data_IF_567085894732
#
_entry.id   IF_567085894732
#
_cell.length_a   1.000
_cell.length_b   1.000
_cell.length_c   1.000
_cell.angle_alpha   90.00
_cell.angle_beta   90.00
_cell.angle_gamma   90.00
#
_symmetry.space_group_name_H-M   'P 1'
#
loop_
_entity.id
_entity.type
_entity.pdbx_description
1 polymer ?
#
# COMPACT_ATOMS: atom_id res chain seq x y z
N UNK A 1 10.05 15.71 2.07
CA UNK A 1 8.15 15.76 1.96
C UNK A 1 7.82 15.08 3.13
N UNK A 2 7.13 15.16 4.11
CA UNK A 2 6.89 14.69 5.24
C UNK A 2 5.83 13.37 5.31
N UNK A 3 5.96 11.66 5.51
CA UNK A 3 5.23 11.03 5.39
C UNK A 3 4.90 10.36 6.49
N UNK A 4 3.85 9.55 6.74
CA UNK A 4 3.17 8.81 7.44
C UNK A 4 2.94 7.86 6.71
N UNK A 5 3.07 6.47 7.32
CA UNK A 5 2.62 5.22 7.01
C UNK A 5 1.88 4.59 8.37
N UNK A 6 0.70 4.53 8.34
CA UNK A 6 -0.21 3.91 9.81
C UNK A 6 0.17 2.35 9.21
N UNK A 7 0.52 1.26 10.36
CA UNK A 7 0.96 0.41 10.29
C UNK A 7 0.01 -0.55 11.55
N UNK A 8 -0.83 -1.25 11.25
CA UNK A 8 -1.29 -1.38 12.30
C UNK A 8 -2.39 -3.33 12.05
N UNK A 9 -2.48 -3.67 12.86
CA UNK A 9 -3.46 -4.93 13.19
C UNK A 9 -4.99 -5.12 13.04
N UNK A 10 -5.64 -4.66 11.80
CA UNK A 10 -6.76 -4.71 11.77
C UNK A 10 -7.72 -5.88 11.92
N UNK A 11 -8.90 -6.03 12.60
CA UNK A 11 -9.56 -7.67 12.66
C UNK A 11 -11.05 -7.46 11.79
N UNK A 12 -11.05 -8.66 11.28
CA UNK A 12 -12.21 -9.04 10.06
C UNK A 12 -13.44 -8.79 10.44
N UNK A 13 -14.29 -7.67 9.95
CA UNK A 13 -15.87 -7.23 10.79
C UNK A 13 -15.82 -6.42 11.71
N UNK A 14 -14.85 -5.68 12.47
CA UNK A 14 -14.36 -5.45 13.82
C UNK A 14 -14.00 -3.82 13.74
N UNK A 15 -14.95 -3.22 12.71
CA UNK A 15 -14.70 -1.53 12.10
C UNK A 15 -14.69 -0.39 13.08
N UNK A 16 -15.35 -1.11 14.01
CA UNK A 16 -14.91 0.15 15.21
C UNK A 16 -14.15 0.41 15.91
N UNK A 17 -13.69 -1.27 16.31
CA UNK A 17 -11.86 -1.34 17.12
C UNK A 17 -11.48 -0.86 16.38
N UNK A 18 -11.62 -0.93 14.91
CA UNK A 18 -10.44 -0.70 13.74
C UNK A 18 -9.94 0.57 14.16
N UNK A 19 -10.92 1.06 13.98
CA UNK A 19 -10.81 2.90 13.54
C UNK A 19 -10.56 3.13 14.78
N UNK A 20 -10.82 3.05 16.19
CA UNK A 20 -10.52 3.50 17.41
C UNK A 20 -8.88 3.16 17.89
N UNK A 21 -8.38 2.07 17.32
CA UNK A 21 -6.85 1.67 17.09
C UNK A 21 -6.25 2.30 16.38
N UNK A 22 -6.39 2.83 15.70
CA UNK A 22 -6.21 3.62 14.20
C UNK A 22 -5.96 5.40 14.68
N UNK A 23 -7.19 5.51 15.54
CA UNK A 23 -7.11 6.98 15.92
C UNK A 23 -6.11 7.10 17.26
N UNK A 24 -5.86 6.04 18.22
CA UNK A 24 -4.75 5.84 19.56
C UNK A 24 -3.31 5.55 18.79
N UNK A 25 -3.01 5.47 17.78
CA UNK A 25 -2.04 5.16 17.49
C UNK A 25 -1.69 6.60 16.62
N UNK A 26 -2.66 7.48 16.00
CA UNK A 26 -2.18 9.03 15.67
C UNK A 26 -2.22 9.57 16.66
N UNK A 27 -3.13 9.40 17.67
CA UNK A 27 -3.18 10.69 18.81
C UNK A 27 -1.59 10.23 19.58
N UNK A 28 -1.72 8.99 19.53
CA UNK A 28 -0.04 8.55 20.46
C UNK A 28 1.15 9.44 19.84
N UNK A 29 0.72 9.23 18.29
CA UNK A 29 2.32 9.74 17.70
C UNK A 29 2.44 11.34 17.38
N UNK A 30 0.93 11.64 17.90
CA UNK A 30 0.42 13.51 17.56
C UNK A 30 1.73 14.16 16.50
N UNK A 31 1.62 13.46 14.63
CA UNK A 31 2.51 13.95 13.89
C UNK A 31 2.21 15.23 13.67
N UNK A 32 3.28 16.36 13.48
CA UNK A 32 2.96 17.68 13.34
C UNK A 32 3.67 17.68 11.78
N UNK A 33 3.06 18.65 10.56
CA UNK A 33 3.01 18.80 9.35
C UNK A 33 3.52 17.50 8.35
N UNK A 34 2.42 16.91 8.18
CA UNK A 34 2.55 15.65 7.16
C UNK A 34 2.29 16.49 6.23
N UNK A 35 3.09 15.80 5.13
CA UNK A 35 2.24 16.14 3.76
C UNK A 35 1.17 14.89 3.06
N UNK A 36 1.60 13.58 3.52
CA UNK A 36 0.89 12.12 3.41
C UNK A 36 0.61 11.65 4.55
N UNK A 37 -0.72 11.14 4.63
CA UNK A 37 -0.48 9.83 5.68
C UNK A 37 -1.55 8.71 4.72
N UNK A 38 -0.47 7.46 5.18
CA UNK A 38 -1.03 6.22 3.64
C UNK A 38 -1.78 5.08 4.94
N UNK A 39 -2.55 4.76 4.43
CA UNK A 39 -3.10 3.57 5.33
C UNK A 39 -2.97 2.11 4.77
N UNK A 40 -3.08 0.62 5.16
CA UNK A 40 -2.88 -0.36 4.58
C UNK A 40 -4.43 -0.67 4.20
N UNK A 41 -4.48 -1.80 3.09
CA UNK A 41 -5.51 -2.26 2.32
C UNK A 41 -6.49 -2.81 2.84
N UNK A 42 -7.67 -2.55 3.18
CA UNK A 42 -8.62 -2.44 3.95
C UNK A 42 -9.05 -1.86 5.32
N UNK A 43 -8.25 -0.73 5.28
CA UNK A 43 -7.49 -0.65 6.49
C UNK A 43 -8.92 -1.12 7.53
N UNK A 44 -9.72 -0.57 7.49
CA UNK A 44 -11.21 -0.37 8.49
C UNK A 44 -12.38 -2.12 8.59
N UNK A 45 -11.94 -2.75 7.69
CA UNK A 45 -12.53 -3.85 7.41
C UNK A 45 -12.08 -5.22 8.03
N UNK A 46 -10.82 -5.09 7.71
CA UNK A 46 -9.75 -5.99 7.95
C UNK A 46 -9.88 -6.82 6.42
N UNK A 47 -9.40 -7.66 6.32
CA UNK A 47 -8.73 -8.41 4.76
C UNK A 47 -9.57 -9.95 4.71
N UNK A 48 -9.62 -10.47 5.30
CA UNK A 48 -9.95 -12.03 5.03
C UNK A 48 -11.02 -12.49 4.79
N UNK A 49 -11.76 -11.86 4.21
CA UNK A 49 -13.08 -12.02 3.72
C UNK A 49 -13.20 -13.42 3.01
N UNK A 50 -14.46 -14.45 3.14
CA UNK A 50 -14.41 -15.35 2.20
C UNK A 50 -15.19 -15.98 1.14
N UNK A 51 -16.39 -14.67 0.85
CA UNK A 51 -17.29 -14.56 0.10
C UNK A 51 -17.60 -13.24 0.01
N UNK A 52 -18.61 -12.94 -1.29
CA UNK A 52 -19.00 -11.59 -0.69
C UNK A 52 -20.28 -11.62 -0.43
N UNK A 53 -21.29 -12.73 0.26
CA UNK A 53 -22.07 -12.55 1.41
C UNK A 53 -21.28 -12.05 2.98
N UNK A 54 -19.63 -12.38 3.11
CA UNK A 54 -19.21 -12.07 4.43
C UNK A 54 -18.70 -10.54 4.41
N UNK A 55 -18.25 -10.35 3.10
CA UNK A 55 -17.85 -8.87 3.43
C UNK A 55 -19.15 -7.72 3.20
N UNK A 56 -20.15 -8.26 2.54
CA UNK A 56 -20.95 -7.58 2.25
C UNK A 56 -21.34 -6.52 3.53
N UNK A 57 -21.45 -6.57 4.92
CA UNK A 57 -22.27 -6.02 5.86
C UNK A 57 -21.18 -4.47 5.63
N UNK A 58 -19.84 -5.02 5.02
CA UNK A 58 -18.82 -3.54 5.30
C UNK A 58 -18.25 -2.80 4.06
N UNK A 59 -18.91 -3.05 2.66
CA UNK A 59 -18.88 -2.46 1.53
C UNK A 59 -19.30 -1.33 1.92
N UNK A 60 -18.56 -0.34 1.41
CA UNK A 60 -18.48 1.20 1.53
C UNK A 60 -18.91 2.22 0.19
N UNK A 61 -19.94 2.96 0.45
CA UNK A 61 -19.91 3.87 -0.68
C UNK A 61 -18.69 4.95 -0.84
N UNK A 62 -18.05 5.27 -1.88
CA UNK A 62 -16.60 6.03 -1.75
C UNK A 62 -17.11 7.40 -1.65
N UNK A 63 -18.01 7.96 -1.43
CA UNK A 63 -18.62 9.42 -0.84
C UNK A 63 -19.62 9.44 0.47
N UNK A 64 -19.26 8.44 0.71
CA UNK A 64 -20.13 8.70 2.53
C UNK A 64 -19.67 7.19 3.23
N UNK A 65 -18.56 6.49 2.74
CA UNK A 65 -18.53 5.41 3.77
C UNK A 65 -17.66 5.74 4.94
N UNK A 66 -17.51 4.88 6.27
CA UNK A 66 -16.70 5.40 7.41
C UNK A 66 -15.33 5.79 6.80
N UNK A 67 -14.80 5.31 6.30
CA UNK A 67 -13.49 4.72 5.86
C UNK A 67 -13.45 6.63 5.01
N UNK A 68 -13.93 7.14 4.21
CA UNK A 68 -14.21 8.39 3.27
C UNK A 68 -14.40 9.46 4.42
N UNK A 69 -15.14 9.31 5.28
CA UNK A 69 -15.37 10.16 6.34
C UNK A 69 -14.15 10.16 7.09
N UNK A 70 -13.72 9.43 7.95
CA UNK A 70 -12.32 9.28 8.67
C UNK A 70 -11.23 9.62 7.69
N UNK A 71 -11.42 9.37 7.14
CA UNK A 71 -9.92 10.33 6.11
C UNK A 71 -9.97 11.76 5.88
N UNK A 72 -11.32 12.12 6.05
CA UNK A 72 -11.87 13.48 5.50
C UNK A 72 -11.36 14.26 6.95
N UNK A 73 -11.94 13.38 8.22
CA UNK A 73 -11.27 14.06 9.50
C UNK A 73 -9.94 14.03 9.90
N UNK A 74 -9.08 13.40 9.37
CA UNK A 74 -8.12 13.02 9.21
C UNK A 74 -7.01 14.17 8.64
N UNK A 75 -7.32 14.23 7.40
CA UNK A 75 -7.09 15.14 6.20
C UNK A 75 -6.85 16.21 6.68
N UNK A 76 -7.83 17.13 7.41
CA UNK A 76 -8.31 18.46 8.27
C UNK A 76 -7.94 18.45 9.35
N UNK A 77 -7.94 17.29 10.56
CA UNK A 77 -6.87 17.33 11.66
C UNK A 77 -5.41 18.00 11.07
N UNK A 78 -4.64 17.05 10.24
CA UNK A 78 -3.41 16.83 10.13
C UNK A 78 -2.47 18.10 9.26
N UNK A 79 -3.82 18.75 8.27
CA UNK A 79 -3.45 19.62 7.51
C UNK A 79 -2.77 18.80 5.96
N UNK A 80 -3.12 17.84 5.70
CA UNK A 80 -2.70 16.47 4.86
C UNK A 80 -3.09 15.59 3.97
N UNK A 81 -2.41 15.23 2.89
CA UNK A 81 -3.72 14.30 2.02
C UNK A 81 -3.53 13.36 2.45
N UNK A 82 -4.42 11.90 2.51
CA UNK A 82 -4.64 11.01 3.16
C UNK A 82 -4.94 9.91 2.11
N UNK A 83 -4.50 8.33 1.87
CA UNK A 83 -4.78 7.88 1.22
C UNK A 83 -5.81 6.55 2.24
N UNK A 84 -6.51 5.54 1.85
CA UNK A 84 -6.69 5.24 2.36
C UNK A 84 -7.75 3.19 2.15
N UNK A 85 -7.21 2.61 2.31
CA UNK A 85 -7.41 1.19 1.30
C UNK A 85 -9.12 0.86 2.09
N UNK A 86 -9.95 0.76 1.42
CA UNK A 86 -11.70 0.31 1.92
C UNK A 86 -11.74 -0.98 0.29
N UNK A 87 -13.16 -1.44 1.40
CA UNK A 87 -14.37 -2.08 0.37
C UNK A 87 -15.17 -1.51 -0.28
N UNK A 88 -15.04 -1.06 -1.78
CA UNK A 88 -15.46 -0.22 -2.30
C UNK A 88 -17.12 -0.53 -2.74
N UNK A 89 -18.13 -0.42 -2.81
CA UNK A 89 -19.95 -0.51 -3.67
C UNK A 89 -20.20 0.75 -4.70
N UNK A 90 -20.26 0.18 -5.66
CA UNK A 90 -21.08 1.02 -6.69
C UNK A 90 -22.58 0.37 -7.22
N UNK A 91 -23.26 1.21 -6.95
CA UNK A 91 -24.40 1.32 -6.97
C UNK A 91 -24.38 1.45 -9.01
N UNK A 92 -24.59 0.79 -9.86
CA UNK A 92 -24.97 0.77 -11.43
C UNK A 92 -26.26 1.49 -11.72
N UNK A 93 -26.49 2.56 -12.25
CA UNK A 93 -27.65 3.14 -12.53
C UNK A 93 -28.53 2.82 -13.95
N UNK A 94 -27.17 2.00 -14.84
CA UNK A 94 -27.70 1.81 -16.47
C UNK A 94 -28.18 1.39 -17.11
N UNK A 95 -28.70 0.01 -15.87
CA UNK A 95 -29.67 -1.06 -17.12
C UNK A 95 -30.18 -1.87 -15.74
N UNK A 96 -31.18 -2.18 -16.02
CA UNK A 96 -32.22 -3.11 -15.37
C UNK A 96 -32.20 -4.54 -15.52
N UNK A 97 -32.02 -5.43 -14.89
CA UNK A 97 -31.67 -5.32 -13.29
C UNK A 97 -30.13 -5.20 -12.90
N UNK A 98 -29.75 -4.00 -12.53
CA UNK A 98 -28.10 -3.51 -12.37
C UNK A 98 -27.59 -4.26 -11.14
N UNK A 99 -26.90 -5.51 -11.28
CA UNK A 99 -26.21 -5.78 -9.87
C UNK A 99 -24.81 -4.77 -9.57
N UNK A 100 -25.23 -4.73 -7.97
CA UNK A 100 -23.59 -3.64 -7.81
C UNK A 100 -22.39 -4.31 -7.97
N UNK A 101 -21.46 -3.22 -8.02
CA UNK A 101 -20.49 -3.29 -8.58
C UNK A 101 -19.22 -3.22 -7.32
N UNK A 102 -18.63 -4.38 -6.77
CA UNK A 102 -17.30 -4.58 -5.38
C UNK A 102 -15.85 -4.34 -6.18
N UNK A 103 -15.13 -3.72 -5.13
CA UNK A 103 -14.01 -3.46 -5.43
C UNK A 103 -13.24 -3.30 -4.25
N UNK A 104 -11.55 -3.43 -4.20
CA UNK A 104 -11.05 -3.28 -3.42
C UNK A 104 -10.02 -2.28 -3.72
N UNK A 105 -10.56 -1.00 -2.62
CA UNK A 105 -10.01 0.63 -3.55
C UNK A 105 -9.14 0.92 -2.34
N UNK A 106 -8.66 2.13 -2.87
CA UNK A 106 -7.52 2.96 -2.04
C UNK A 106 -8.34 4.74 -2.20
N UNK A 107 -8.79 5.07 -1.57
CA UNK A 107 -9.49 6.62 -1.80
C UNK A 107 -8.51 7.53 -1.41
N UNK A 108 -8.53 8.79 -2.16
CA UNK A 108 -7.24 9.93 -1.41
C UNK A 108 -7.93 11.30 -1.35
N UNK A 109 -7.97 11.36 -0.32
CA UNK A 109 -8.78 12.47 0.13
C UNK A 109 -7.59 13.76 0.60
N UNK A 110 -7.62 14.74 -0.28
CA UNK A 110 -6.42 16.16 0.09
C UNK A 110 -7.18 16.56 1.31
N UNK A 111 -5.70 17.68 1.70
CA UNK A 111 -5.46 18.33 2.83
C UNK A 111 -6.57 19.26 2.76
N UNK A 112 -7.94 19.95 2.26
CA UNK A 112 -8.84 20.70 2.50
C UNK A 112 -10.14 19.57 2.14
N UNK A 113 -10.04 18.45 2.54
CA UNK A 113 -11.07 17.04 3.23
C UNK A 113 -11.87 16.73 1.72
N UNK A 114 -11.67 17.07 0.36
CA UNK A 114 -12.06 16.68 -0.36
C UNK A 114 -11.60 15.10 -1.34
N UNK A 115 -12.10 14.80 -1.88
CA UNK A 115 -12.10 13.77 -2.34
C UNK A 115 -11.39 13.73 -3.73
N UNK A 116 -10.13 13.32 -4.13
CA UNK A 116 -8.87 13.81 -5.39
C UNK A 116 -8.78 12.46 -5.88
N UNK A 117 -8.97 11.33 -5.18
CA UNK A 117 -8.86 9.92 -6.44
C UNK A 117 -9.34 9.09 -6.11
N UNK A 118 -9.89 8.20 -6.51
CA UNK A 118 -10.10 6.47 -6.25
C UNK A 118 -9.30 5.87 -6.84
N UNK A 119 -8.38 4.70 -6.41
CA UNK A 119 -8.51 3.75 -7.20
C UNK A 119 -8.57 2.53 -7.20
N UNK A 120 -8.89 1.79 -7.93
CA UNK A 120 -9.24 0.64 -7.68
C UNK A 120 -8.23 -0.82 -8.10
N UNK A 121 -7.84 -1.71 -7.12
CA UNK A 121 -6.87 -2.96 -7.53
C UNK A 121 -6.82 -2.93 -8.82
N UNK A 122 -6.09 -3.47 -9.51
CA UNK A 122 -6.45 -4.02 -10.59
C UNK A 122 -5.85 -5.45 -11.10
N UNK A 123 -4.72 -5.97 -10.32
CA UNK A 123 -4.81 -7.32 -9.86
C UNK A 123 -5.24 -7.89 -8.74
N UNK A 124 -6.26 -8.67 -8.55
CA UNK A 124 -6.81 -9.34 -7.49
C UNK A 124 -6.00 -10.60 -6.64
N UNK A 125 -5.48 -10.61 -5.69
CA UNK A 125 -4.98 -12.01 -4.90
C UNK A 125 -6.61 -12.76 -4.85
N UNK A 126 -6.18 -14.09 -4.55
CA UNK A 126 -7.07 -15.17 -4.59
C UNK A 126 -8.64 -14.96 -3.46
N UNK A 127 -8.31 -13.91 -1.90
CA UNK A 127 -9.67 -13.67 -1.35
C UNK A 127 -9.88 -12.66 -2.03
N UNK A 128 -9.45 -12.14 -2.89
CA UNK A 128 -10.44 -10.44 -3.39
C UNK A 128 -11.38 -11.44 -4.53
N UNK A 129 -11.02 -12.57 -5.24
CA UNK A 129 -11.40 -12.95 -6.67
C UNK A 129 -12.71 -13.28 -6.07
N UNK A 130 -13.30 -13.31 -4.55
CA UNK A 130 -14.31 -14.22 -3.99
C UNK A 130 -15.63 -13.22 -3.94
N UNK A 131 -15.10 -11.37 -4.29
CA UNK A 131 -15.72 -10.85 -3.86
C UNK A 131 -15.93 -9.63 -4.52
N UNK A 132 -14.69 -9.22 -5.14
CA UNK A 132 -14.48 -8.13 -5.66
C UNK A 132 -14.38 -8.36 -7.37
N UNK A 133 -14.43 -7.15 -8.48
CA UNK A 133 -13.79 -6.74 -9.84
C UNK A 133 -12.42 -6.76 -9.86
N UNK A 134 -11.82 -6.49 -10.58
CA UNK A 134 -10.57 -6.04 -11.27
C UNK A 134 -10.78 -4.53 -11.48
N UNK A 135 -10.04 -3.41 -11.36
CA UNK A 135 -10.07 -2.45 -11.52
C UNK A 135 -10.23 -1.74 -12.84
N UNK A 136 -11.20 -1.73 -13.59
CA UNK A 136 -11.22 -1.42 -15.24
C UNK A 136 -10.37 -0.03 -16.01
N UNK A 137 -9.67 0.59 -14.90
CA UNK A 137 -8.87 1.25 -15.38
C UNK A 137 -7.36 1.40 -15.37
N UNK A 138 -6.88 -0.42 -15.11
CA UNK A 138 -5.97 -0.25 -15.13
C UNK A 138 -4.87 0.22 -13.47
N UNK A 139 -3.66 0.59 -13.78
CA UNK A 139 -2.81 0.89 -12.70
C UNK A 139 -2.97 2.58 -12.42
N UNK A 140 -3.32 3.49 -11.30
CA UNK A 140 -3.77 4.79 -11.35
C UNK A 140 -2.49 5.32 -12.27
N UNK A 141 -2.92 6.61 -12.92
CA UNK A 141 -1.95 7.71 -12.70
C UNK A 141 -2.39 9.18 -12.60
N UNK A 142 -2.06 9.35 -12.08
CA UNK A 142 -2.53 11.40 -11.57
C UNK A 142 -1.40 12.38 -11.35
N UNK A 143 -2.17 13.49 -10.90
CA UNK A 143 -1.19 14.49 -10.11
C UNK A 143 -2.06 14.55 -8.89
N UNK A 144 -1.65 14.26 -7.65
CA UNK A 144 -2.33 15.01 -6.28
C UNK A 144 -1.87 15.98 -6.15
N UNK A 145 -2.55 16.94 -5.52
CA UNK A 145 -2.85 18.61 -4.74
C UNK A 145 -1.30 18.29 -4.15
N UNK A 146 -0.39 19.12 -4.21
CA UNK A 146 0.56 19.17 -3.09
C UNK A 146 1.89 18.06 -3.35
N UNK A 147 1.59 17.53 -4.08
CA UNK A 147 2.45 15.78 -3.66
C UNK A 147 2.87 15.72 -5.54
N UNK A 148 2.85 15.79 -6.53
CA UNK A 148 2.78 16.13 -7.76
C UNK A 148 2.20 14.55 -8.42
N UNK A 149 3.14 14.49 -9.20
CA UNK A 149 2.62 13.22 -10.14
C UNK A 149 2.98 11.82 -9.39
N UNK A 150 1.71 10.84 -9.51
CA UNK A 150 1.84 9.83 -8.41
C UNK A 150 1.23 8.22 -9.25
N UNK A 151 1.77 7.22 -8.87
CA UNK A 151 0.93 6.10 -9.05
C UNK A 151 0.66 5.73 -8.02
N UNK A 152 -0.36 4.92 -7.77
CA UNK A 152 -1.02 3.72 -6.98
C UNK A 152 -1.02 2.46 -7.27
N UNK A 153 -0.74 1.50 -6.23
CA UNK A 153 -0.83 -0.02 -6.46
C UNK A 153 -1.52 -0.43 -5.45
N UNK A 154 -2.03 -1.30 -5.01
CA UNK A 154 -2.39 -2.37 -3.94
C UNK A 154 -1.95 -3.69 -3.57
N UNK A 155 -1.34 -4.34 -3.16
CA UNK A 155 -0.65 -5.31 -2.64
C UNK A 155 -0.06 -5.70 -4.44
N UNK A 156 -0.85 -7.09 -4.04
CA UNK A 156 -0.82 -8.14 -5.62
C UNK A 156 -0.54 -6.91 -6.67
N UNK A 157 -0.59 -5.82 -7.19
CA UNK A 157 -0.38 -5.10 -8.56
C UNK A 157 1.28 -5.20 -8.03
N UNK A 158 1.97 -5.37 -7.24
CA UNK A 158 3.27 -5.61 -7.25
C UNK A 158 3.66 -7.19 -8.12
N UNK A 159 2.86 -7.93 -8.10
CA UNK A 159 3.05 -9.12 -8.43
C UNK A 159 2.49 -9.03 -10.02
N UNK A 160 3.46 -10.40 -10.56
CA UNK A 160 3.18 -10.73 -12.11
C UNK A 160 1.34 -11.24 -12.17
N UNK A 161 0.68 -10.36 -13.06
CA UNK A 161 -0.28 -10.68 -13.26
C UNK A 161 -1.27 -12.42 -12.96
N UNK A 162 -1.95 -12.65 -11.92
CA UNK A 162 -2.34 -14.18 -11.37
C UNK A 162 -1.38 -15.15 -10.43
N UNK A 163 -0.16 -14.70 -10.96
CA UNK A 163 1.44 -15.22 -10.49
C UNK A 163 1.42 -16.57 -11.74
N UNK A 164 0.80 -15.94 -12.87
CA UNK A 164 0.99 -16.47 -14.21
C UNK A 164 1.74 -15.80 -15.17
N UNK A 165 1.95 -14.81 -15.09
CA UNK A 165 2.82 -13.62 -15.95
C UNK A 165 4.11 -13.97 -16.00
N UNK A 166 4.90 -13.50 -16.67
CA UNK A 166 6.48 -13.89 -16.64
C UNK A 166 7.00 -12.80 -15.78
N UNK A 167 7.86 -13.05 -14.65
CA UNK A 167 8.84 -12.21 -13.26
C UNK A 167 9.16 -10.95 -14.01
N UNK A 168 9.21 -11.06 -15.41
CA UNK A 168 10.64 -10.40 -16.20
C UNK A 168 9.33 -9.13 -16.88
N UNK A 169 8.11 -9.56 -16.39
CA UNK A 169 6.97 -8.28 -16.62
C UNK A 169 7.25 -6.91 -16.31
N UNK A 170 6.95 -7.17 -15.23
CA UNK A 170 7.12 -6.29 -14.13
C UNK A 170 6.28 -4.65 -14.39
N UNK A 171 4.65 -5.06 -14.36
CA UNK A 171 3.97 -4.57 -14.89
C UNK A 171 3.90 -3.61 -14.17
N UNK A 172 3.66 -3.22 -12.77
CA UNK A 172 3.64 -1.57 -12.25
C UNK A 172 4.74 -1.35 -12.33
N UNK A 173 6.40 -1.74 -12.24
CA UNK A 173 7.47 -0.93 -12.29
C UNK A 173 7.60 -0.16 -13.54
N UNK A 174 7.17 -0.50 -14.89
CA UNK A 174 6.74 -0.04 -16.33
C UNK A 174 5.97 0.87 -15.96
N UNK A 175 4.44 0.84 -15.81
CA UNK A 175 3.42 1.99 -15.57
C UNK A 175 4.34 3.18 -14.47
N UNK A 176 4.50 3.00 -13.69
CA UNK A 176 5.48 4.24 -12.75
C UNK A 176 6.34 4.65 -13.09
N UNK A 177 7.08 4.24 -14.13
CA UNK A 177 8.19 5.15 -15.70
C UNK A 177 7.35 5.46 -16.46
N UNK A 178 6.49 5.09 -17.06
CA UNK A 178 5.73 5.28 -18.16
C UNK A 178 4.65 6.64 -17.73
N UNK A 179 4.20 6.57 -16.71
CA UNK A 179 3.45 7.46 -15.87
C UNK A 179 4.02 8.87 -15.44
N UNK A 180 5.45 8.96 -15.33
CA UNK A 180 6.31 9.64 -14.91
C UNK A 180 6.02 10.05 -13.58
N UNK A 181 5.54 9.33 -12.97
CA UNK A 181 5.39 9.28 -11.14
C UNK A 181 6.28 9.80 -10.26
N UNK A 182 6.44 10.29 -9.35
CA UNK A 182 7.94 11.10 -8.21
C UNK A 182 7.22 10.20 -7.26
N UNK A 183 6.19 9.80 -6.90
CA UNK A 183 5.82 9.34 -5.70
C UNK A 183 4.78 7.93 -6.00
N UNK A 184 4.99 6.86 -5.07
CA UNK A 184 4.37 5.81 -5.24
C UNK A 184 3.79 5.28 -4.29
N UNK A 185 2.62 4.92 -4.15
CA UNK A 185 2.15 4.59 -3.02
C UNK A 185 1.40 2.93 -3.08
N UNK A 186 1.39 2.49 -2.26
CA UNK A 186 1.79 1.42 -2.33
C UNK A 186 0.65 0.82 -1.13
N UNK A 187 -0.59 0.51 -1.15
CA UNK A 187 -1.43 0.28 0.41
C UNK A 187 -1.73 -1.30 0.07
N UNK A 188 -0.87 -1.85 1.09
CA UNK A 188 -0.98 -3.56 1.34
C UNK A 188 -1.73 -4.34 2.20
N UNK A 189 -2.11 -5.82 2.07
CA UNK A 189 -2.05 -6.62 3.22
C UNK A 189 -1.29 -7.91 2.58
N UNK A 190 -0.13 -7.53 2.76
CA UNK A 190 0.89 -8.66 2.58
C UNK A 190 1.10 -9.95 3.25
N UNK A 191 0.69 -10.57 3.08
CA UNK A 191 0.81 -12.16 3.62
C UNK A 191 2.62 -12.79 3.76
N UNK A 192 2.79 -13.31 4.91
CA UNK A 192 3.71 -14.52 4.93
C UNK A 192 3.21 -15.89 5.21
N UNK A 193 4.14 -16.56 4.85
CA UNK A 193 3.88 -18.14 5.03
C UNK A 193 4.77 -18.99 5.87
N UNK A 194 5.51 -17.91 7.05
CA UNK A 194 6.51 -17.75 8.07
C UNK A 194 5.30 -18.51 9.45
N UNK A 195 5.94 -19.54 10.32
CA UNK A 195 4.92 -20.06 10.74
C UNK A 195 5.02 -18.86 12.46
N UNK A 196 3.88 -18.74 13.13
CA UNK A 196 3.59 -17.82 13.92
C UNK A 196 4.70 -17.86 14.89
N UNK A 197 5.10 -18.61 15.52
CA UNK A 197 5.93 -19.29 16.09
C UNK A 197 7.59 -18.09 16.02
N UNK A 198 8.06 -18.10 14.78
CA UNK A 198 8.90 -18.13 14.49
C UNK A 198 8.92 -16.44 13.88
N UNK A 199 7.52 -15.99 13.12
CA UNK A 199 7.15 -14.90 13.10
C UNK A 199 7.09 -13.84 14.07
N UNK A 200 7.03 -14.19 15.66
CA UNK A 200 6.74 -13.46 16.87
C UNK A 200 8.59 -13.46 17.90
N UNK A 201 9.33 -14.07 17.01
CA UNK A 201 10.72 -14.35 18.07
C UNK A 201 10.95 -12.85 18.02
N UNK A 202 11.34 -11.68 16.83
CA UNK A 202 11.67 -10.63 16.68
C UNK A 202 10.69 -9.79 16.05
N UNK A 203 9.74 -9.48 17.09
CA UNK A 203 8.68 -8.52 16.41
C UNK A 203 8.70 -7.37 16.31
N UNK A 204 9.90 -6.77 16.52
CA UNK A 204 10.80 -5.34 16.44
C UNK A 204 11.45 -5.33 14.96
N UNK A 205 11.80 -6.73 14.32
CA UNK A 205 12.76 -6.64 13.25
C UNK A 205 11.77 -7.01 12.32
N UNK A 206 12.17 -6.19 10.99
CA UNK A 206 11.46 -6.04 10.03
C UNK A 206 11.62 -7.50 9.18
N UNK A 207 10.37 -7.75 8.04
CA UNK A 207 10.60 -8.74 7.43
C UNK A 207 11.79 -8.72 5.52
N UNK A 208 12.75 -8.74 6.08
CA UNK A 208 13.69 -8.03 5.23
C UNK A 208 13.70 -8.83 3.82
N UNK A 209 13.19 -10.69 3.90
CA UNK A 209 12.81 -10.80 2.67
C UNK A 209 11.61 -10.35 1.59
N UNK A 210 10.85 -10.03 2.47
CA UNK A 210 9.50 -9.36 2.06
C UNK A 210 10.25 -7.91 1.80
N UNK A 211 10.61 -6.84 2.35
CA UNK A 211 11.18 -5.79 1.80
C UNK A 211 11.94 -6.26 0.38
N UNK A 212 12.57 -6.67 0.47
CA UNK A 212 13.89 -6.95 -0.69
C UNK A 212 13.02 -7.62 -1.87
N UNK A 213 12.18 -8.42 -1.83
CA UNK A 213 10.99 -8.99 -2.74
C UNK A 213 10.18 -7.92 -3.32
N UNK A 214 9.50 -6.68 -2.55
CA UNK A 214 9.21 -5.37 -3.25
C UNK A 214 9.99 -4.70 -3.53
N UNK A 215 11.04 -4.62 -3.18
CA UNK A 215 12.35 -3.66 -3.91
C UNK A 215 12.52 -3.96 -5.30
N UNK A 216 12.45 -5.51 -5.45
CA UNK A 216 12.94 -6.25 -6.71
C UNK A 216 11.59 -5.94 -7.54
N UNK A 217 10.54 -5.98 -7.03
CA UNK A 217 9.67 -5.67 -8.32
C UNK A 217 9.15 -4.64 -8.55
N UNK A 218 10.05 -3.15 -8.08
CA UNK A 218 10.90 -2.16 -9.02
C UNK A 218 12.48 -2.06 -9.96
N UNK A 219 12.53 -3.03 -9.98
CA UNK A 219 14.17 -3.25 -10.71
C UNK A 219 14.07 -2.61 -12.44
N UNK A 220 13.26 -2.51 -13.04
CA UNK A 220 13.13 -1.87 -14.05
C UNK A 220 13.27 -0.32 -13.28
N UNK A 221 12.91 0.23 -12.63
CA UNK A 221 12.95 1.89 -11.97
C UNK A 221 14.52 1.83 -11.33
N UNK A 222 14.72 0.93 -10.22
CA UNK A 222 16.45 0.90 -10.47
C UNK A 222 17.14 1.10 -11.69
N UNK A 223 17.11 0.26 -12.46
CA UNK A 223 17.73 -0.03 -14.01
C UNK A 223 17.67 1.35 -14.91
N UNK A 224 16.74 2.00 -14.72
CA UNK A 224 16.26 3.09 -15.47
C UNK A 224 17.53 4.58 -14.95
N UNK A 225 17.84 4.45 -14.05
CA UNK A 225 18.86 5.04 -13.21
C UNK A 225 18.54 6.51 -13.29
N UNK A 226 17.31 7.12 -13.20
CA UNK A 226 16.47 8.84 -13.24
C UNK A 226 17.76 8.99 -11.96
N UNK A 227 17.62 10.65 -12.22
CA UNK A 227 18.63 11.47 -11.95
C UNK A 227 17.58 12.53 -10.79
N UNK A 228 16.52 12.26 -11.12
CA UNK A 228 15.23 12.56 -10.44
C UNK A 228 14.77 11.41 -9.57
N UNK A 229 14.80 11.47 -8.16
CA UNK A 229 14.19 10.40 -7.29
C UNK A 229 12.61 10.27 -7.17
N UNK A 230 12.39 9.04 -7.16
CA UNK A 230 11.15 8.36 -6.95
C UNK A 230 10.80 7.84 -5.47
N UNK A 231 10.10 8.38 -4.79
CA UNK A 231 9.59 7.65 -3.83
C UNK A 231 8.36 7.00 -3.49
N UNK A 232 8.87 5.73 -3.13
CA UNK A 232 7.94 4.50 -3.09
C UNK A 232 7.55 4.50 -1.56
N UNK A 233 6.09 4.26 -1.02
CA UNK A 233 5.56 3.81 0.55
C UNK A 233 4.98 2.87 -0.01
N UNK A 234 5.50 1.80 1.15
CA UNK A 234 4.79 0.51 1.41
C UNK A 234 4.05 0.94 2.89
N UNK A 235 2.99 0.88 2.51
CA UNK A 235 1.91 0.55 4.06
C UNK A 235 1.24 -0.19 4.06
N UNK A 236 2.00 -1.15 4.54
CA UNK A 236 1.41 -2.94 5.40
C UNK A 236 0.84 -3.03 6.80
N UNK A 237 -0.20 -3.53 6.76
CA UNK A 237 -0.92 -4.01 7.73
C UNK A 237 -0.16 -5.17 8.21
N UNK A 238 0.19 -5.45 9.70
CA UNK A 238 0.52 -6.07 10.42
C UNK A 238 -0.50 -6.88 11.21
N UNK A 239 0.18 -8.02 11.78
CA UNK A 239 -1.22 -8.77 12.82
C UNK A 239 -1.66 -10.24 12.12
N UNK A 240 -2.67 -10.58 12.20
CA UNK A 240 -3.01 -12.17 11.71
C UNK A 240 -4.72 -12.15 11.78
N UNK A 241 -5.53 -12.57 10.56
CA UNK A 241 -6.56 -12.90 10.69
C UNK A 241 -6.89 -14.42 10.36
N UNK A 242 -7.58 -14.99 11.38
CA UNK A 242 -7.35 -16.26 11.43
C UNK A 242 -6.34 -16.86 10.69
N UNK A 243 -6.14 -17.46 9.81
CA UNK A 243 -4.44 -18.60 9.55
C UNK A 243 -3.70 -17.57 8.53
N UNK A 244 -4.40 -16.39 8.63
CA UNK A 244 -3.37 -15.12 7.47
C UNK A 244 -2.43 -14.68 8.02
N UNK A 245 -1.38 -14.51 8.38
CA UNK A 245 -0.31 -13.64 9.42
C UNK A 245 0.19 -12.86 8.30
N UNK A 246 0.17 -11.35 8.40
CA UNK A 246 0.47 -10.28 7.87
C UNK A 246 1.88 -9.48 8.30
N UNK A 247 3.02 -9.16 7.07
CA UNK A 247 4.35 -8.83 7.58
C UNK A 247 4.87 -7.62 8.09
N UNK A 248 3.63 -6.60 8.35
CA UNK A 248 3.88 -5.57 8.41
C UNK A 248 5.07 -4.57 8.02
N UNK A 249 6.20 -4.23 8.75
CA UNK A 249 7.24 -4.29 7.73
C UNK A 249 6.99 -2.55 6.44
N UNK A 250 6.17 -1.79 6.71
CA UNK A 250 5.83 -0.94 6.30
C UNK A 250 7.23 0.39 6.04
N UNK A 251 7.28 0.37 4.94
CA UNK A 251 8.54 1.25 4.40
C UNK A 251 8.56 2.49 3.45
N UNK A 252 9.19 3.09 3.79
CA UNK A 252 9.59 4.34 2.36
C UNK A 252 10.65 4.11 2.53
N UNK A 253 11.17 3.96 1.15
CA UNK A 253 11.95 4.22 -0.37
C UNK A 253 12.00 5.05 -0.72
N UNK A 254 13.42 5.52 -1.15
CA UNK A 254 14.16 6.53 -2.38
C UNK A 254 14.46 5.60 -3.66
N UNK A 255 14.38 5.92 -4.79
CA UNK A 255 15.45 5.30 -6.00
C UNK A 255 15.56 6.43 -6.41
N UNK A 256 17.21 6.30 -6.76
CA UNK A 256 17.52 7.31 -7.60
C UNK A 256 19.40 7.15 -8.20
N UNK A 257 19.34 7.47 -9.25
CA UNK A 257 20.79 6.76 -10.22
C UNK A 257 20.95 5.34 -9.65
N UNK A 258 19.96 4.36 -9.74
CA UNK A 258 20.00 3.31 -9.12
C UNK A 258 20.36 2.75 -8.12
N UNK A 259 20.47 3.97 -6.92
CA UNK A 259 20.87 3.49 -5.61
C UNK A 259 19.30 3.77 -5.09
N UNK A 260 18.80 2.64 -4.15
CA UNK A 260 17.95 2.24 -3.58
C UNK A 260 18.11 2.94 -1.67
N UNK A 261 17.78 4.46 -1.49
CA UNK A 261 17.61 4.71 -0.72
C UNK A 261 16.42 4.18 0.48
N UNK A 262 16.53 4.15 2.01
CA UNK A 262 15.32 3.52 2.99
C UNK A 262 15.31 4.59 3.79
N UNK A 263 14.44 5.55 3.75
CA UNK A 263 13.99 6.75 4.93
C UNK A 263 13.75 6.22 6.09
N UNK A 264 12.40 5.23 6.08
CA UNK A 264 12.21 4.85 7.64
C UNK A 264 11.22 3.21 7.29
N UNK A 265 11.57 2.40 8.66
CA UNK A 265 11.31 1.18 8.00
C UNK A 265 10.72 0.82 9.53
N UNK A 266 9.58 -0.06 9.70
CA UNK A 266 9.04 -0.79 11.01
C UNK A 266 9.04 -2.17 10.93
N UNK A 267 9.03 -2.45 12.05
CA UNK A 267 9.39 -3.93 12.46
C UNK A 267 8.12 -4.55 12.08
N UNK A 268 7.98 -6.00 11.68
CA UNK A 268 7.04 -6.87 11.30
C UNK A 268 5.65 -6.90 11.96
N UNK A 269 5.80 -6.82 13.67
CA UNK A 269 4.61 -6.69 14.41
C UNK A 269 3.89 -5.09 14.96
N UNK A 270 4.84 -4.26 14.50
CA UNK A 270 4.84 -3.07 14.93
C UNK A 270 3.23 -2.31 14.86
N UNK A 271 3.06 -1.69 15.96
CA UNK A 271 1.32 -1.27 16.00
C UNK A 271 1.48 0.50 15.77
N UNK A 272 2.16 1.02 14.95
CA UNK A 272 2.83 2.17 15.31
C UNK A 272 2.57 3.38 13.81
N UNK A 273 2.87 4.51 13.82
CA UNK A 273 2.69 5.59 12.97
C UNK A 273 4.13 5.73 12.50
N UNK A 274 4.75 4.96 11.16
CA UNK A 274 6.06 5.55 10.68
C UNK A 274 5.91 6.98 9.97
N UNK A 275 6.67 7.69 10.73
CA UNK A 275 7.40 9.28 10.36
C UNK A 275 8.72 9.40 9.66
N UNK A 276 8.60 9.96 8.18
CA UNK A 276 9.91 9.78 7.57
C UNK A 276 9.68 11.17 7.28
N UNK A 277 10.75 12.18 7.11
CA UNK A 277 10.92 13.29 6.16
C UNK A 277 12.04 12.70 5.08
N UNK A 278 11.35 12.91 3.55
CA UNK A 278 12.69 12.64 2.60
C UNK A 278 13.39 13.80 2.49
N UNK A 279 13.48 15.07 2.96
CA UNK A 279 14.60 15.96 2.84
C UNK A 279 15.36 15.80 4.27
N UNK A 280 15.88 14.83 5.00
CA UNK A 280 17.13 14.45 5.67
C UNK A 280 17.34 13.02 5.41
N UNK A 281 18.71 12.86 5.78
CA UNK A 281 18.85 12.00 5.32
C UNK A 281 18.56 10.73 5.53
N UNK A 282 18.84 9.25 4.41
CA UNK A 282 17.81 8.15 4.70
C UNK A 282 19.08 7.40 6.06
N UNK A 283 17.77 6.48 6.55
CA UNK A 283 18.13 5.68 7.71
C UNK A 283 19.34 4.60 6.57
N UNK A 284 19.04 4.56 5.61
CA UNK A 284 19.81 3.15 4.79
C UNK A 284 20.40 3.25 3.59
N UNK A 285 21.24 2.43 2.98
CA UNK A 285 21.62 2.70 1.37
C UNK A 285 21.26 1.28 1.53
N UNK A 286 20.89 0.40 0.08
CA UNK A 286 21.11 -0.77 -0.30
C UNK A 286 22.35 -0.79 -1.60
N UNK A 287 22.97 -1.24 -1.34
CA UNK A 287 24.36 -1.72 -2.19
C UNK A 287 23.66 -2.74 -3.35
N UNK A 288 23.18 -2.68 -4.30
CA UNK A 288 22.57 -3.65 -5.64
C UNK A 288 24.16 -3.62 -6.40
N UNK A 289 24.60 -5.25 -6.15
CA UNK A 289 25.59 -5.92 -6.75
C UNK A 289 25.05 -6.46 -7.59
N UNK A 290 25.14 -6.25 -8.67
CA UNK A 290 24.84 -6.73 -10.04
C UNK A 290 25.81 -7.60 -10.58
N UNK A 291 25.08 -9.18 -10.20
CA UNK A 291 25.32 -10.48 -10.22
C UNK A 291 26.08 -10.42 -11.56
N UNK A 292 27.52 -10.10 -11.56
CA UNK A 292 27.99 -10.33 -13.14
C UNK A 292 27.70 -12.04 -13.26
N UNK A 293 27.49 -12.07 -14.62
CA UNK A 293 27.10 -13.72 -14.58
C UNK A 293 28.79 -14.15 -15.44
N UNK A 294 29.49 -14.78 -14.61
CA UNK A 294 30.94 -15.13 -15.01
C UNK A 294 30.55 -15.84 -15.95
N UNK A 295 31.08 -15.85 -16.84
CA UNK A 295 31.28 -16.50 -18.51
C UNK A 295 32.59 -17.36 -17.35
N UNK A 296 32.09 -18.45 -17.42
CA UNK A 296 32.87 -19.83 -17.24
C UNK A 296 33.88 -19.97 -18.72
N UNK A 297 35.05 -19.42 -18.66
CA UNK A 297 35.97 -19.62 -19.15
C UNK A 297 36.80 -20.98 -18.69
N UNK A 298 36.24 -21.81 -19.75
CA UNK A 298 36.83 -23.44 -19.82
C UNK A 298 38.50 -22.79 -20.15
N UNK A 299 39.26 -23.78 -19.11
CA UNK A 299 40.70 -24.00 -19.25
C UNK A 299 40.72 -25.12 -18.50
#
# INVERSE_FOLDING_TARGET
>A
MRIGCLQFAPQVGDVDSNLTRADEILANADPEGLDLLVLPELAFSGYNFKSLQHISPYLESPASGISSLWSRSMALKYDCTVVTGYPERVDTADSWPADPEYYNSALVISDDGETVANYRKANLYYTDVTWALEGPDGFYRGRLPNLGPTAIGICMDLNPYKFEAPWDKFEFAHHVLNSGARLVIVSMAWSTHDEPTVYNLQPQEPDTSTLMYWISRFEPVIQARLDEEIIIVFANRSGMESEALYTGTSTVVGIKSGEVRIYGILGRCDNELLVVDTDAPPFAKLVHRIATSGVLEEA
#
